data_IF_438460333413
#
_entry.id   IF_438460333413
#
_cell.length_a   1.000
_cell.length_b   1.000
_cell.length_c   1.000
_cell.angle_alpha   90.00
_cell.angle_beta   90.00
_cell.angle_gamma   90.00
#
_symmetry.space_group_name_H-M   'P 1'
#
loop_
_entity.id
_entity.type
_entity.pdbx_description
1 polymer ?
#
# COMPACT_ATOMS: atom_id res chain seq x y z
N UNK A 1 10.15 11.93 -20.79
CA UNK A 1 10.22 10.88 -20.02
C UNK A 1 11.04 11.04 -18.67
N UNK A 2 10.44 10.59 -17.85
CA UNK A 2 11.03 10.69 -16.49
C UNK A 2 12.17 9.64 -16.55
N UNK A 3 13.17 9.46 -15.92
CA UNK A 3 14.49 8.83 -15.73
C UNK A 3 14.01 7.36 -14.34
N UNK A 4 13.41 6.52 -14.83
CA UNK A 4 13.47 6.05 -13.43
C UNK A 4 14.84 4.66 -13.35
N UNK A 5 15.75 4.79 -13.92
CA UNK A 5 16.81 4.30 -14.11
C UNK A 5 17.17 4.31 -12.61
N UNK A 6 17.58 5.23 -11.81
CA UNK A 6 18.35 5.21 -11.10
C UNK A 6 17.69 4.94 -9.31
N UNK A 7 16.14 4.68 -9.51
CA UNK A 7 15.63 4.31 -8.65
C UNK A 7 15.28 2.52 -8.90
N UNK A 8 15.59 1.92 -10.00
CA UNK A 8 15.41 0.61 -10.04
C UNK A 8 16.96 0.11 -9.67
N UNK A 9 17.87 0.78 -10.00
CA UNK A 9 19.56 0.56 -9.77
C UNK A 9 19.66 0.47 -8.14
N UNK A 10 18.81 1.39 -7.28
CA UNK A 10 18.94 1.52 -6.16
C UNK A 10 18.56 0.35 -5.40
N UNK A 11 17.36 -0.34 -6.08
CA UNK A 11 16.20 -1.37 -5.47
C UNK A 11 17.15 -2.74 -5.67
N UNK A 12 18.27 -2.63 -6.64
CA UNK A 12 18.80 -4.17 -6.66
C UNK A 12 20.21 -3.93 -5.96
N UNK A 13 20.81 -2.76 -5.11
CA UNK A 13 21.82 -2.74 -4.15
C UNK A 13 21.09 -2.73 -2.55
N UNK A 14 20.10 -2.40 -2.38
CA UNK A 14 19.35 -3.17 -1.18
C UNK A 14 18.16 -3.85 -1.61
N UNK A 15 18.78 -5.25 -0.97
CA UNK A 15 17.79 -6.01 -0.93
C UNK A 15 16.45 -6.11 -0.01
N UNK A 16 15.78 -4.98 -0.84
CA UNK A 16 14.63 -4.48 0.62
C UNK A 16 13.75 -4.92 -0.52
N UNK A 17 13.09 -6.41 0.31
CA UNK A 17 12.13 -7.57 -0.20
C UNK A 17 10.61 -6.13 -0.52
N UNK A 18 10.12 -6.35 -1.62
CA UNK A 18 9.08 -5.92 -2.12
C UNK A 18 7.80 -6.64 -1.46
N UNK A 19 7.68 -7.28 -0.45
CA UNK A 19 6.70 -8.20 0.16
C UNK A 19 6.05 -7.68 1.32
N UNK A 20 6.71 -6.63 1.99
CA UNK A 20 5.85 -6.13 2.42
C UNK A 20 5.63 -4.72 1.92
N UNK A 21 5.28 -4.03 1.13
CA UNK A 21 5.18 -3.07 0.21
C UNK A 21 3.77 -3.82 -0.54
N UNK A 22 3.31 -5.11 -1.10
CA UNK A 22 3.16 -6.22 -1.91
C UNK A 22 1.97 -6.51 -1.09
N UNK A 23 2.19 -7.03 0.49
CA UNK A 23 1.53 -6.99 1.52
C UNK A 23 0.40 -5.49 1.40
N UNK A 24 0.81 -4.46 1.53
CA UNK A 24 0.25 -3.52 2.08
C UNK A 24 -1.13 -2.76 0.64
N UNK A 25 0.10 -2.71 -0.69
CA UNK A 25 -0.85 -2.87 -1.78
C UNK A 25 -2.03 -4.19 -1.75
N UNK A 26 -1.87 -5.12 -1.39
CA UNK A 26 -2.93 -6.15 -1.58
C UNK A 26 -4.23 -5.85 -0.68
N UNK A 27 -3.75 -5.48 0.82
CA UNK A 27 -5.04 -4.96 1.56
C UNK A 27 -5.69 -3.88 1.09
N UNK A 28 -4.70 -2.69 0.47
CA UNK A 28 -5.72 -1.89 0.02
C UNK A 28 -6.48 -2.18 -1.11
N UNK A 29 -5.95 -3.04 -2.13
CA UNK A 29 -6.80 -3.11 -2.99
C UNK A 29 -8.28 -3.72 -2.82
N UNK A 30 -7.49 -4.64 -1.96
CA UNK A 30 -8.68 -5.89 -1.06
C UNK A 30 -10.23 -4.38 -0.54
N UNK A 31 -9.36 -3.25 0.25
CA UNK A 31 -10.75 -2.34 0.96
C UNK A 31 -11.40 -1.93 -0.08
N UNK A 32 -10.30 -1.21 -1.08
CA UNK A 32 -11.03 -0.90 -2.62
C UNK A 32 -12.00 -1.48 -3.22
N UNK A 33 -12.06 -2.85 -3.37
CA UNK A 33 -13.35 -3.78 -3.65
C UNK A 33 -13.89 -4.11 -2.92
N UNK A 34 -13.95 -4.39 -1.54
CA UNK A 34 -15.49 -4.73 -0.72
C UNK A 34 -15.70 -3.34 -0.37
N UNK A 35 -15.32 -1.87 -1.18
CA UNK A 35 -15.87 -0.75 -0.93
C UNK A 35 -16.99 -0.63 -2.51
N UNK A 36 -16.77 -1.43 -2.90
CA UNK A 36 -17.22 -0.85 -4.74
C UNK A 36 -16.60 0.18 -5.37
N UNK A 37 -15.49 0.43 -4.92
CA UNK A 37 -14.85 1.77 -5.11
C UNK A 37 -15.00 2.66 -4.39
N UNK A 38 -13.82 3.87 -3.79
CA UNK A 38 -14.46 4.89 -3.17
C UNK A 38 -14.43 5.97 -4.16
N UNK A 39 -15.78 6.93 -3.84
CA UNK A 39 -16.02 8.12 -4.17
C UNK A 39 -15.50 9.43 -3.60
N UNK A 40 -14.81 9.17 -2.61
CA UNK A 40 -13.90 10.13 -1.76
C UNK A 40 -13.20 9.67 -1.48
N UNK A 41 -11.55 9.98 -1.37
CA UNK A 41 -10.36 9.59 -1.50
C UNK A 41 -10.30 10.12 0.45
N UNK A 42 -10.50 10.66 1.04
CA UNK A 42 -10.56 11.28 2.47
C UNK A 42 -11.06 9.64 3.32
N UNK A 43 -12.35 9.45 2.38
CA UNK A 43 -12.87 7.89 2.94
C UNK A 43 -12.35 6.29 2.54
N UNK A 44 -11.30 6.73 2.00
CA UNK A 44 -10.16 5.59 1.49
C UNK A 44 -9.10 5.78 2.61
N UNK A 45 -8.60 7.16 2.72
CA UNK A 45 -7.80 7.57 3.91
C UNK A 45 -8.34 6.85 4.71
N UNK A 46 -9.29 7.10 5.77
CA UNK A 46 -9.86 6.93 6.69
C UNK A 46 -10.03 5.28 7.01
N UNK A 47 -10.56 4.82 6.05
CA UNK A 47 -10.53 3.43 6.06
C UNK A 47 -9.09 2.74 5.89
N UNK A 48 -8.31 3.08 5.28
CA UNK A 48 -6.61 2.33 5.45
C UNK A 48 -5.87 2.94 6.55
N UNK A 49 -6.11 3.43 7.26
CA UNK A 49 -5.96 4.41 8.74
C UNK A 49 -6.43 3.03 9.40
N UNK A 50 -7.92 2.97 9.65
CA UNK A 50 -8.51 2.39 10.47
C UNK A 50 -8.32 0.37 10.18
N UNK A 51 -8.00 0.43 9.16
CA UNK A 51 -7.56 -1.27 8.77
C UNK A 51 -6.10 -1.34 9.29
N UNK A 52 -5.42 -0.82 9.09
CA UNK A 52 -3.90 -0.91 9.87
C UNK A 52 -3.84 -0.76 11.72
N UNK A 53 -4.46 0.01 11.69
CA UNK A 53 -4.69 0.65 13.72
C UNK A 53 -5.34 -0.52 13.55
N UNK A 54 -6.64 -1.22 13.68
CA UNK A 54 -6.79 -2.37 14.11
C UNK A 54 -6.14 -3.68 13.83
N UNK A 55 -5.19 -4.00 12.88
CA UNK A 55 -4.62 -4.87 12.49
C UNK A 55 -3.18 -5.14 13.78
N UNK A 56 -2.72 -3.30 14.24
CA UNK A 56 -1.63 -3.57 14.96
C UNK A 56 -2.30 -3.63 16.66
N UNK A 57 -3.34 -3.30 16.94
CA UNK A 57 -4.43 -3.46 18.06
C UNK A 57 -4.66 -4.74 18.62
N UNK A 58 -4.80 -5.49 17.73
CA UNK A 58 -5.58 -6.64 17.53
C UNK A 58 -4.44 -8.41 17.20
N UNK A 59 -3.18 -7.71 17.69
CA UNK A 59 -2.16 -8.73 17.47
C UNK A 59 -1.34 -8.82 19.04
#
# INVERSE_FOLDING_TARGET
MKNWLGEIIGYFEHRTTNGGVEGINNKLKLLKRRAYGFRNFDNFNIRSLLAWYFTINSA
#
